data_IF_360363115049
#
_entry.id   IF_360363115049
#
_cell.length_a   1.000
_cell.length_b   1.000
_cell.length_c   1.000
_cell.angle_alpha   90.00
_cell.angle_beta   90.00
_cell.angle_gamma   90.00
#
_symmetry.space_group_name_H-M   'P 1'
#
loop_
_entity.id
_entity.type
_entity.pdbx_description
1 polymer ?
#
# COMPACT_ATOMS: atom_id res chain seq x y z
N UNK A 1 29.56 -21.64 8.60
CA UNK A 1 28.03 -21.88 9.16
C UNK A 1 27.27 -20.40 9.31
N UNK A 2 27.67 -19.42 8.82
CA UNK A 2 27.19 -17.98 9.00
C UNK A 2 26.12 -17.32 8.09
N UNK A 3 26.27 -18.31 6.16
CA UNK A 3 25.24 -18.13 5.36
C UNK A 3 23.53 -18.89 5.61
N UNK A 4 23.80 -19.82 6.43
CA UNK A 4 22.70 -20.65 6.59
C UNK A 4 21.91 -19.61 7.45
N UNK A 5 22.28 -19.44 8.64
CA UNK A 5 21.95 -18.20 9.88
C UNK A 5 20.85 -17.27 8.76
N UNK A 6 22.18 -16.31 8.00
CA UNK A 6 21.30 -14.99 7.46
C UNK A 6 20.03 -15.65 6.60
N UNK A 7 20.09 -16.58 5.82
CA UNK A 7 19.17 -17.03 4.66
C UNK A 7 17.78 -17.44 5.86
N UNK A 8 17.86 -17.77 6.88
CA UNK A 8 16.72 -18.14 7.91
C UNK A 8 16.20 -16.85 7.95
N UNK A 9 17.27 -15.62 8.77
CA UNK A 9 16.40 -14.92 9.03
C UNK A 9 16.09 -13.77 8.16
N UNK A 10 16.52 -13.94 6.89
CA UNK A 10 16.36 -12.87 6.32
C UNK A 10 15.22 -13.49 4.99
N UNK A 11 14.88 -14.64 5.23
CA UNK A 11 13.05 -14.90 4.77
C UNK A 11 12.35 -14.26 5.35
N UNK A 12 12.57 -13.97 6.90
CA UNK A 12 11.38 -13.28 7.45
C UNK A 12 11.81 -11.69 7.39
N UNK A 13 12.64 -11.55 6.68
CA UNK A 13 12.81 -9.87 6.81
C UNK A 13 12.58 -8.90 5.08
N UNK A 14 12.09 -10.24 4.55
CA UNK A 14 11.86 -9.91 3.01
C UNK A 14 10.63 -9.68 2.96
N UNK A 15 9.80 -10.16 4.11
CA UNK A 15 8.35 -9.98 4.15
C UNK A 15 8.56 -8.65 4.50
N UNK A 16 9.16 -7.79 5.34
CA UNK A 16 8.88 -6.66 6.31
C UNK A 16 9.42 -5.97 4.88
N UNK A 17 10.34 -5.90 4.13
CA UNK A 17 10.92 -4.79 3.09
C UNK A 17 10.21 -5.03 2.01
N UNK A 18 9.68 -5.69 1.67
CA UNK A 18 8.67 -5.74 0.79
C UNK A 18 7.34 -5.46 1.19
N UNK A 19 6.84 -5.11 2.01
CA UNK A 19 5.71 -4.28 2.92
C UNK A 19 6.12 -2.80 3.13
N UNK A 20 7.04 -2.53 3.60
CA UNK A 20 7.79 -1.52 3.20
C UNK A 20 7.95 -0.96 1.93
N UNK A 21 8.22 -1.43 1.02
CA UNK A 21 8.24 -0.70 -0.58
C UNK A 21 7.21 -0.78 -1.30
N UNK A 22 5.77 -1.42 -0.70
CA UNK A 22 4.72 -1.53 -0.71
C UNK A 22 3.79 0.06 -0.31
N UNK A 23 3.88 0.01 0.93
CA UNK A 23 3.76 1.49 1.72
C UNK A 23 4.52 2.57 1.31
N UNK A 24 5.71 2.59 0.81
CA UNK A 24 6.18 3.87 -0.07
C UNK A 24 5.56 3.89 -1.14
N UNK A 25 5.54 3.07 -1.89
CA UNK A 25 5.09 3.22 -3.45
C UNK A 25 3.49 3.83 -3.49
N UNK A 26 2.63 3.24 -2.42
CA UNK A 26 0.95 3.88 -2.29
C UNK A 26 1.43 4.88 -1.79
N UNK A 27 2.13 5.55 -0.98
CA UNK A 27 2.53 6.78 0.11
C UNK A 27 2.70 8.18 -0.92
N UNK A 28 3.61 7.68 -2.06
CA UNK A 28 3.82 8.75 -3.30
C UNK A 28 2.71 8.99 -4.11
N UNK A 29 1.77 7.68 -4.88
CA UNK A 29 0.71 7.72 -5.33
C UNK A 29 -0.29 8.13 -4.63
N UNK A 30 -0.46 8.36 -3.43
CA UNK A 30 -1.94 8.95 -2.42
C UNK A 30 -1.46 10.14 -2.34
N UNK A 31 -0.51 10.47 -2.06
CA UNK A 31 0.46 12.15 -1.63
C UNK A 31 -0.06 12.94 -2.92
N UNK A 32 0.37 12.46 -4.75
CA UNK A 32 0.18 13.12 -5.87
C UNK A 32 -1.42 13.17 -6.07
N UNK A 33 -2.44 12.71 -4.88
CA UNK A 33 -3.90 12.64 -5.24
C UNK A 33 -4.43 13.52 -3.64
N UNK A 34 -3.27 13.87 -2.95
CA UNK A 34 -3.60 14.98 -2.26
C UNK A 34 -4.38 14.57 -1.06
N UNK A 35 -3.88 13.14 -0.51
CA UNK A 35 -3.94 12.46 0.45
C UNK A 35 -2.83 11.46 1.26
N UNK A 36 -2.54 11.47 2.50
CA UNK A 36 -1.45 10.48 3.22
C UNK A 36 -1.76 9.46 3.06
N UNK A 37 -0.97 8.43 3.10
CA UNK A 37 -1.66 6.97 3.56
C UNK A 37 -1.81 6.79 4.79
N UNK A 38 -1.95 7.23 5.91
CA UNK A 38 -2.60 7.26 7.18
C UNK A 38 -4.08 7.14 6.41
N UNK A 39 -4.48 8.26 6.34
CA UNK A 39 -5.43 8.84 5.89
C UNK A 39 -6.37 7.33 4.90
N UNK A 40 -6.05 7.38 3.51
CA UNK A 40 -5.98 6.66 2.74
C UNK A 40 -6.00 5.20 3.38
N UNK A 41 -5.21 4.56 4.54
CA UNK A 41 -5.36 3.37 5.05
C UNK A 41 -6.65 3.34 5.98
N UNK A 42 -6.77 4.17 6.42
CA UNK A 42 -8.16 4.36 7.36
C UNK A 42 -9.46 4.40 6.39
N UNK A 43 -9.65 4.89 5.20
CA UNK A 43 -10.10 5.30 4.87
C UNK A 43 -10.82 4.20 3.72
N UNK A 44 -9.70 3.06 3.29
CA UNK A 44 -10.23 2.13 2.71
C UNK A 44 -10.80 1.02 3.80
N UNK A 45 -10.52 1.23 4.71
CA UNK A 45 -10.53 0.03 6.08
C UNK A 45 -12.56 0.31 6.21
N UNK A 46 -12.41 1.71 6.34
CA UNK A 46 -14.30 2.55 6.43
C UNK A 46 -14.88 2.30 5.43
N UNK A 47 -14.27 2.07 4.02
CA UNK A 47 -15.25 1.92 3.06
C UNK A 47 -15.06 0.53 2.93
N UNK A 48 -14.76 -0.45 3.35
CA UNK A 48 -15.04 -2.07 3.35
C UNK A 48 -14.09 -2.64 1.94
N UNK A 49 -12.88 -2.10 1.63
CA UNK A 49 -12.47 -2.41 0.56
C UNK A 49 -10.74 -3.44 0.86
N UNK A 50 -11.33 -4.61 0.48
CA UNK A 50 -10.22 -5.36 1.12
C UNK A 50 -9.16 -5.88 0.14
N UNK A 51 -8.34 -5.34 -0.09
CA UNK A 51 -7.35 -5.20 -0.93
C UNK A 51 -5.69 -5.25 -0.08
N UNK A 52 -5.02 -5.79 -0.63
CA UNK A 52 -3.98 -5.86 0.12
C UNK A 52 -3.28 -5.10 -0.39
N UNK A 53 -1.80 -4.58 0.21
CA UNK A 53 -0.44 -3.45 -0.19
C UNK A 53 -0.13 -4.18 -1.47
N UNK A 54 -0.12 -5.52 -2.10
CA UNK A 54 0.92 -6.10 -2.98
C UNK A 54 0.45 -5.46 -3.81
N UNK A 55 -1.52 -5.49 -4.21
CA UNK A 55 -2.22 -5.16 -5.16
C UNK A 55 -2.28 -3.95 -5.54
N UNK A 56 -2.50 -3.39 -4.27
CA UNK A 56 -2.84 -1.93 -4.41
C UNK A 56 -1.51 -0.73 -4.92
N UNK A 57 -0.08 -1.08 -4.67
CA UNK A 57 1.28 -0.92 -4.99
C UNK A 57 0.97 -1.04 -6.57
N UNK A 58 1.13 -2.47 -6.70
CA UNK A 58 0.85 -2.73 -8.09
C UNK A 58 0.19 -1.54 -9.19
N UNK A 59 -1.25 -1.33 -8.77
CA UNK A 59 -2.20 -0.86 -9.61
C UNK A 59 -1.91 0.74 -9.38
N UNK A 60 -1.46 1.21 -7.95
CA UNK A 60 -0.84 2.70 -8.07
C UNK A 60 0.56 2.88 -9.02
N UNK A 61 1.61 1.69 -9.60
CA UNK A 61 2.56 1.92 -10.67
C UNK A 61 1.78 1.73 -11.98
N UNK A 62 1.30 0.63 -12.08
CA UNK A 62 0.91 0.00 -13.69
C UNK A 62 -0.81 0.85 -14.29
N UNK A 63 -1.27 1.27 -13.16
CA UNK A 63 -3.33 1.97 -13.50
C UNK A 63 -2.67 3.26 -12.18
N UNK A 64 -2.35 4.10 -12.91
CA UNK A 64 -2.60 5.44 -12.16
C UNK A 64 -4.44 5.63 -12.24
N UNK A 65 -4.94 5.67 -13.14
CA UNK A 65 -6.49 5.98 -13.43
C UNK A 65 -7.13 5.12 -12.72
N UNK A 66 -7.01 3.88 -12.18
CA UNK A 66 -8.04 2.60 -11.45
C UNK A 66 -7.25 3.25 -9.98
N UNK A 67 -5.96 3.80 -9.90
CA UNK A 67 -5.81 4.18 -8.34
C UNK A 67 -6.46 5.30 -7.79
N UNK A 68 -6.74 6.21 -8.56
CA UNK A 68 -7.36 7.20 -8.95
C UNK A 68 -8.74 7.37 -8.81
N UNK A 69 -9.48 6.37 -9.02
CA UNK A 69 -10.52 5.80 -9.04
C UNK A 69 -11.00 5.17 -7.37
N UNK A 70 -10.25 4.93 -7.01
CA UNK A 70 -10.13 4.00 -5.43
C UNK A 70 -9.77 5.12 -4.05
N UNK A 71 -9.20 6.09 -4.65
CA UNK A 71 -8.75 7.32 -4.10
C UNK A 71 -9.99 7.89 -3.98
N UNK A 72 -10.67 8.44 -4.87
CA UNK A 72 -12.05 8.89 -4.80
C UNK A 72 -13.53 8.30 -3.95
N UNK A 73 -13.22 7.16 -3.91
CA UNK A 73 -14.40 6.42 -3.46
C UNK A 73 -13.54 6.45 -1.93
N UNK A 74 -12.59 6.35 -1.50
CA UNK A 74 -11.85 6.52 -0.31
C UNK A 74 -12.20 7.73 0.44
N UNK A 75 -12.30 8.90 -0.61
CA UNK A 75 -12.42 10.46 0.08
C UNK A 75 -13.97 10.30 0.11
N UNK A 76 -14.60 10.26 -0.58
CA UNK A 76 -16.33 9.98 -0.64
C UNK A 76 -16.76 9.41 0.80
N UNK A 77 -15.72 8.35 1.43
CA UNK A 77 -16.31 7.58 2.43
C UNK A 77 -15.78 8.09 3.70
N UNK A 78 -14.61 9.21 3.47
CA UNK A 78 -13.98 9.90 4.43
C UNK A 78 -14.43 11.39 4.98
N UNK A 79 -15.55 11.63 4.00
CA UNK A 79 -16.19 12.85 4.06
C UNK A 79 -17.52 12.90 4.75
N UNK A 80 -18.39 11.69 4.31
CA UNK A 80 -19.52 11.26 4.99
C UNK A 80 -19.13 10.53 6.78
#
# INVERSE_FOLDING_TARGET
MKAGQYAYRDRRTKKRVFRQLWIARINAAARELGMTYSQFANGIRKAGIEIDRKVLADIAVHDKAAFAGIVEQVKAKLAA
#
